data_IF_421627745644
#
_entry.id   IF_421627745644
#
_cell.length_a   1.000
_cell.length_b   1.000
_cell.length_c   1.000
_cell.angle_alpha   90.00
_cell.angle_beta   90.00
_cell.angle_gamma   90.00
#
_symmetry.space_group_name_H-M   'P 1'
#
loop_
_entity.id
_entity.type
_entity.pdbx_description
1 polymer ?
#
# COMPACT_ATOMS: atom_id res chain seq x y z
N UNK A 1 18.00 -49.20 30.29
CA UNK A 1 17.18 -50.64 30.55
C UNK A 1 15.83 -50.43 30.68
N UNK A 2 15.10 -50.70 29.74
CA UNK A 2 13.07 -50.89 29.21
C UNK A 2 12.82 -49.43 29.68
N UNK A 3 11.93 -49.23 28.24
CA UNK A 3 10.70 -49.35 27.58
C UNK A 3 10.23 -48.52 26.98
N UNK A 4 10.00 -49.18 25.72
CA UNK A 4 9.06 -48.86 25.02
C UNK A 4 7.68 -48.07 24.92
N UNK A 5 7.33 -47.45 23.52
CA UNK A 5 6.04 -46.96 23.57
C UNK A 5 5.84 -47.04 22.10
N UNK A 6 4.38 -47.84 22.25
CA UNK A 6 4.04 -48.14 20.76
C UNK A 6 2.70 -47.37 20.80
N UNK A 7 1.94 -46.73 19.57
CA UNK A 7 0.39 -46.84 18.82
C UNK A 7 -0.44 -45.81 19.60
N UNK A 8 -0.84 -44.68 18.48
CA UNK A 8 -1.80 -45.33 17.41
C UNK A 8 -1.51 -44.32 16.07
N UNK A 9 -1.67 -45.37 15.06
CA UNK A 9 -2.63 -43.82 13.73
C UNK A 9 -3.94 -43.91 14.18
N UNK A 10 -4.31 -43.22 13.64
CA UNK A 10 -5.86 -42.68 13.56
C UNK A 10 -5.57 -41.36 13.20
N UNK A 11 -6.16 -41.38 11.54
CA UNK A 11 -6.68 -40.88 10.29
C UNK A 11 -7.19 -39.35 10.88
N UNK A 12 -6.20 -38.49 10.77
CA UNK A 12 -7.41 -36.46 10.03
C UNK A 12 -6.40 -36.11 9.62
N UNK A 13 -6.30 -36.09 8.21
CA UNK A 13 -4.86 -35.17 7.54
C UNK A 13 -5.06 -34.02 7.30
N UNK A 14 -4.79 -32.96 8.68
CA UNK A 14 -4.52 -31.78 8.37
C UNK A 14 -2.94 -31.93 8.52
N UNK A 15 -2.33 -31.31 6.67
CA UNK A 15 -1.40 -31.43 6.75
C UNK A 15 -0.71 -30.04 7.26
N UNK A 16 0.03 -29.75 8.00
CA UNK A 16 0.46 -28.09 8.50
C UNK A 16 0.63 -27.91 6.73
N UNK A 17 0.38 -26.40 6.78
CA UNK A 17 -0.04 -25.85 5.54
C UNK A 17 1.22 -25.10 5.14
N UNK A 18 2.20 -25.86 4.21
CA UNK A 18 3.38 -25.67 3.60
C UNK A 18 3.31 -24.32 3.15
N UNK A 19 3.40 -23.05 3.51
CA UNK A 19 3.33 -22.03 2.75
C UNK A 19 4.89 -22.07 2.55
N UNK A 20 5.05 -22.42 1.17
CA UNK A 20 6.06 -22.23 0.44
C UNK A 20 6.13 -20.99 -0.19
N UNK A 21 7.26 -20.09 0.53
CA UNK A 21 7.41 -18.40 -0.39
C UNK A 21 7.96 -18.77 -1.20
N UNK A 22 7.52 -19.19 -2.99
CA UNK A 22 8.38 -19.07 -4.27
C UNK A 22 8.53 -17.64 -4.07
N UNK A 23 10.18 -17.66 -4.63
CA UNK A 23 11.01 -16.19 -4.61
C UNK A 23 9.98 -15.89 -6.47
N UNK A 24 9.10 -15.58 -6.14
CA UNK A 24 8.73 -14.78 -7.50
C UNK A 24 9.27 -13.49 -7.34
N UNK A 25 10.32 -13.15 -8.42
CA UNK A 25 10.38 -11.77 -8.56
C UNK A 25 9.26 -10.72 -8.21
N UNK A 26 9.57 -9.70 -7.10
CA UNK A 26 8.76 -8.98 -6.67
C UNK A 26 8.52 -7.92 -7.50
N UNK A 27 7.08 -7.85 -8.16
CA UNK A 27 6.73 -6.98 -9.33
C UNK A 27 6.02 -5.87 -8.49
N UNK A 28 7.37 -4.96 -9.13
CA UNK A 28 7.12 -3.47 -8.36
C UNK A 28 5.36 -3.08 -8.75
N UNK A 29 5.15 -3.05 -7.73
CA UNK A 29 3.76 -2.29 -7.40
C UNK A 29 3.63 -1.05 -7.62
N UNK A 30 4.07 -0.11 -9.13
CA UNK A 30 3.62 0.98 -8.95
C UNK A 30 2.60 0.93 -10.24
N UNK A 31 1.44 1.42 -10.02
CA UNK A 31 0.40 1.76 -10.79
C UNK A 31 0.21 2.70 -11.89
N UNK A 32 -0.64 2.54 -12.62
CA UNK A 32 -1.13 3.49 -13.47
C UNK A 32 -1.65 4.79 -13.06
N UNK A 33 -2.53 4.53 -12.41
CA UNK A 33 -4.00 5.54 -11.92
C UNK A 33 -3.52 5.23 -10.12
N UNK A 34 -3.76 6.54 -9.22
CA UNK A 34 -3.58 6.97 -7.69
C UNK A 34 -4.76 7.68 -7.52
N UNK A 35 -5.81 7.12 -6.38
CA UNK A 35 -7.05 7.49 -5.94
C UNK A 35 -6.31 8.83 -4.77
N UNK A 36 -7.09 10.18 -5.50
CA UNK A 36 -6.62 11.38 -4.35
C UNK A 36 -8.12 11.28 -3.46
N UNK A 37 -8.13 11.87 -2.55
CA UNK A 37 -9.21 12.75 -1.66
C UNK A 37 -8.64 13.78 -1.20
N UNK A 38 -9.57 15.07 -2.01
CA UNK A 38 -9.28 16.43 -1.36
C UNK A 38 -10.33 16.59 -0.12
N UNK A 39 -9.93 17.18 1.24
CA UNK A 39 -10.96 17.78 1.58
C UNK A 39 -10.38 19.07 2.40
N UNK A 40 -11.53 19.71 2.83
CA UNK A 40 -11.19 21.37 3.22
C UNK A 40 -11.14 21.53 4.70
N UNK A 41 -10.04 21.72 5.42
CA UNK A 41 -9.27 21.68 6.62
C UNK A 41 -9.98 23.04 7.48
N UNK A 42 -10.52 23.00 8.29
CA UNK A 42 -11.19 23.94 9.15
C UNK A 42 -10.14 25.69 9.07
N UNK A 43 -8.59 25.25 8.96
CA UNK A 43 -7.87 26.42 8.69
C UNK A 43 -8.20 27.58 7.53
N UNK A 44 -8.63 26.31 6.22
CA UNK A 44 -8.90 27.11 5.35
C UNK A 44 -7.89 26.30 4.00
N UNK A 45 -7.33 25.28 4.75
CA UNK A 45 -5.85 24.52 3.80
C UNK A 45 -6.94 23.60 2.97
N UNK A 46 -6.71 23.14 2.16
CA UNK A 46 -6.99 22.15 1.53
C UNK A 46 -6.01 21.00 1.62
N UNK A 47 -6.86 19.38 2.12
CA UNK A 47 -6.04 18.32 2.74
C UNK A 47 -5.87 17.75 1.30
N UNK A 48 -4.76 16.77 0.98
CA UNK A 48 -5.09 15.81 -0.40
C UNK A 48 -4.56 14.46 0.65
N UNK A 49 -5.10 13.26 0.12
CA UNK A 49 -4.23 12.34 0.51
C UNK A 49 -5.03 11.15 -0.33
N UNK A 50 -3.45 10.21 -0.46
CA UNK A 50 -3.57 9.09 -1.78
C UNK A 50 -4.48 8.17 -0.63
N UNK A 51 -4.96 7.09 -0.95
CA UNK A 51 -5.63 6.06 -0.17
C UNK A 51 -5.02 5.09 -0.79
N UNK A 52 -4.07 4.91 -2.36
CA UNK A 52 -3.41 3.72 -2.67
C UNK A 52 -2.00 3.74 -2.16
N UNK A 53 -1.19 4.96 -1.47
CA UNK A 53 0.20 5.13 -1.43
C UNK A 53 -0.14 5.75 0.42
N UNK A 54 0.48 4.22 1.39
CA UNK A 54 0.11 5.01 2.28
C UNK A 54 1.48 6.19 2.79
N UNK A 55 1.44 6.84 3.66
CA UNK A 55 1.84 8.25 4.09
C UNK A 55 1.54 8.87 3.26
N UNK A 56 1.50 9.10 1.74
CA UNK A 56 0.96 10.32 0.86
C UNK A 56 -0.18 11.06 1.03
N UNK A 57 0.08 12.29 2.18
CA UNK A 57 -0.86 12.94 2.74
C UNK A 57 0.23 14.20 2.41
N UNK A 58 -0.17 15.43 1.99
CA UNK A 58 -0.07 16.87 2.23
C UNK A 58 -1.15 17.64 1.59
N UNK A 59 -0.73 19.22 1.78
CA UNK A 59 -1.95 19.90 1.89
C UNK A 59 -1.38 21.75 1.04
N UNK A 60 -2.10 22.07 0.40
CA UNK A 60 -2.28 23.21 0.14
C UNK A 60 -3.07 24.33 0.55
N UNK A 61 -2.64 26.01 -0.02
CA UNK A 61 -3.57 27.09 0.52
C UNK A 61 -5.12 26.93 -0.69
N UNK A 62 -4.11 25.87 -2.02
CA UNK A 62 -5.68 26.36 -2.92
C UNK A 62 -5.83 24.57 -3.66
N UNK A 63 -6.26 24.15 -4.44
CA UNK A 63 -6.48 22.91 -4.87
C UNK A 63 -5.30 22.71 -5.73
N UNK A 64 -5.14 23.60 -6.34
CA UNK A 64 -3.52 23.33 -7.44
C UNK A 64 -2.50 23.16 -6.20
N UNK A 65 -1.90 23.84 -5.96
CA UNK A 65 -1.59 24.04 -4.62
C UNK A 65 -1.61 22.51 -3.84
N UNK A 66 -2.15 21.92 -3.43
CA UNK A 66 -3.14 20.76 -2.51
C UNK A 66 -2.94 19.19 -3.34
N UNK A 67 -2.65 19.56 -4.91
CA UNK A 67 -2.53 18.84 -6.00
C UNK A 67 -1.31 18.76 -6.35
N UNK A 68 -0.41 19.46 -6.72
CA UNK A 68 0.80 19.73 -6.88
C UNK A 68 2.00 18.70 -5.58
N UNK A 69 1.63 19.08 -4.63
CA UNK A 69 2.29 18.96 -3.15
C UNK A 69 1.84 16.80 -3.23
N UNK A 70 0.48 16.40 -3.69
CA UNK A 70 0.36 15.30 -3.57
C UNK A 70 0.76 14.24 -4.63
N UNK A 71 0.71 14.80 -5.71
CA UNK A 71 1.70 14.26 -6.40
C UNK A 71 3.63 13.99 -6.48
N UNK A 72 3.99 14.96 -6.05
CA UNK A 72 5.43 15.16 -5.25
C UNK A 72 5.35 14.01 -4.42
N UNK A 73 4.48 14.06 -3.47
CA UNK A 73 4.70 13.10 -1.67
C UNK A 73 4.73 11.63 -2.82
N UNK A 74 3.19 11.36 -3.72
CA UNK A 74 3.51 10.18 -4.71
C UNK A 74 4.50 9.51 -4.72
N UNK A 75 5.24 10.61 -6.11
CA UNK A 75 6.64 10.24 -6.58
C UNK A 75 7.46 9.88 -5.16
N UNK A 76 7.73 10.74 -4.49
CA UNK A 76 9.22 10.75 -3.40
C UNK A 76 8.97 9.31 -2.78
N UNK A 77 7.21 8.99 -2.87
CA UNK A 77 7.34 7.24 -1.89
C UNK A 77 7.75 6.51 -2.81
N UNK A 78 6.78 6.70 -4.07
CA UNK A 78 7.42 5.44 -5.02
C UNK A 78 8.93 5.82 -5.08
N UNK A 79 9.71 6.52 -5.45
CA UNK A 79 11.22 6.95 -5.67
C UNK A 79 11.61 5.61 -4.68
N UNK A 80 11.45 6.11 -3.41
CA UNK A 80 11.76 5.15 -1.88
C UNK A 80 11.99 3.68 -2.02
N UNK A 81 10.65 3.68 -2.73
CA UNK A 81 10.07 2.20 -2.29
C UNK A 81 10.71 1.23 -3.35
N UNK A 82 10.66 1.80 -4.86
CA UNK A 82 10.63 0.84 -5.71
C UNK A 82 11.79 1.38 -7.20
N UNK A 83 12.34 2.35 -6.79
CA UNK A 83 13.28 3.34 -7.44
C UNK A 83 13.09 3.97 -8.73
N UNK A 84 12.84 3.82 -9.94
CA UNK A 84 12.67 5.01 -10.89
C UNK A 84 10.91 5.03 -11.16
N UNK A 85 10.36 6.33 -10.77
CA UNK A 85 9.18 6.40 -10.65
C UNK A 85 8.91 6.40 -12.18
N UNK A 86 7.63 5.85 -12.98
CA UNK A 86 6.92 6.00 -14.10
C UNK A 86 5.82 7.04 -14.02
N UNK A 87 5.55 7.49 -15.31
CA UNK A 87 4.64 8.25 -15.28
C UNK A 87 3.12 7.85 -14.74
N UNK A 88 2.87 8.53 -14.29
CA UNK A 88 1.17 8.33 -13.24
C UNK A 88 -0.23 8.97 -13.60
N UNK A 89 -1.29 8.79 -13.69
CA UNK A 89 -2.35 9.54 -13.19
C UNK A 89 -2.96 9.41 -11.92
N UNK A 90 -3.41 10.52 -11.75
CA UNK A 90 -4.32 10.50 -10.22
C UNK A 90 -6.19 10.63 -10.77
N UNK A 91 -6.74 9.87 -10.06
CA UNK A 91 -8.33 10.28 -10.07
C UNK A 91 -8.55 10.90 -8.66
N UNK A 92 -9.28 12.20 -8.68
CA UNK A 92 -9.29 13.13 -7.97
C UNK A 92 -10.81 12.88 -7.38
N UNK A 93 -10.95 12.55 -5.98
CA UNK A 93 -12.26 13.01 -5.56
C UNK A 93 -12.35 14.05 -3.93
N UNK A 94 -13.57 15.02 -3.88
CA UNK A 94 -14.05 15.51 -2.90
C UNK A 94 -15.05 14.54 -1.88
N UNK A 95 -13.99 15.13 -0.56
CA UNK A 95 -15.04 14.77 0.73
C UNK A 95 -15.85 15.73 0.90
N UNK A 96 -16.96 15.60 0.43
CA UNK A 96 -18.05 16.61 1.44
C UNK A 96 -18.41 16.35 2.96
#
# INVERSE_FOLDING_TARGET
>A
MVQEVLLHRASTAASPLNIGFTESEVETNSRDCYQVILKRGFDGWIIAKCIDVRGAVSQGKNVQEALSNIIEAISVILEDTYGEVREFSILVREET
#
